data_IF_343022127467
#
_entry.id   IF_343022127467
#
_cell.length_a   1.000
_cell.length_b   1.000
_cell.length_c   1.000
_cell.angle_alpha   90.00
_cell.angle_beta   90.00
_cell.angle_gamma   90.00
#
_symmetry.space_group_name_H-M   'P 1'
#
loop_
_entity.id
_entity.type
_entity.pdbx_description
1 polymer ?
#
# COMPACT_ATOMS: atom_id res chain seq x y z
N UNK A 1 -77.92 27.17 40.99
CA UNK A 1 -79.19 26.80 40.68
C UNK A 1 -79.34 25.66 39.66
N UNK A 2 -80.83 25.00 39.73
CA UNK A 2 -80.45 22.96 39.47
C UNK A 2 -79.96 22.78 37.71
N UNK A 3 -79.31 22.33 37.65
CA UNK A 3 -80.06 20.37 37.09
C UNK A 3 -80.01 20.37 35.62
N UNK A 4 -79.70 18.69 35.56
CA UNK A 4 -80.35 18.49 34.38
C UNK A 4 -80.08 18.44 32.80
N UNK A 5 -79.89 17.43 31.81
CA UNK A 5 -79.40 16.17 32.17
C UNK A 5 -79.78 15.19 30.70
N UNK A 6 -79.30 14.30 30.06
CA UNK A 6 -79.70 13.20 29.06
C UNK A 6 -79.11 13.75 28.17
N UNK A 7 -78.01 13.12 27.46
CA UNK A 7 -78.18 11.51 26.61
C UNK A 7 -78.29 11.36 25.23
N UNK A 8 -77.93 10.91 24.38
CA UNK A 8 -76.15 9.21 24.27
C UNK A 8 -77.15 8.46 22.95
N UNK A 9 -75.79 8.84 22.32
CA UNK A 9 -75.79 7.52 20.94
C UNK A 9 -74.25 7.07 20.72
N UNK A 10 -73.85 6.13 20.57
CA UNK A 10 -72.75 4.57 20.47
C UNK A 10 -71.88 5.26 19.26
N UNK A 11 -71.11 4.54 19.53
CA UNK A 11 -70.02 4.13 18.07
C UNK A 11 -68.89 3.62 18.80
N UNK A 12 -68.60 2.46 18.57
CA UNK A 12 -67.50 2.20 18.89
C UNK A 12 -66.39 2.00 18.10
N UNK A 13 -65.37 2.71 18.89
CA UNK A 13 -63.60 1.63 18.74
C UNK A 13 -62.53 1.62 19.69
N UNK A 14 -62.53 0.81 20.45
CA UNK A 14 -61.18 0.52 21.14
C UNK A 14 -59.96 0.10 20.26
N UNK A 15 -58.80 0.78 20.78
CA UNK A 15 -58.00 0.21 21.50
C UNK A 15 -56.96 0.26 22.07
N UNK A 16 -56.65 0.60 23.36
CA UNK A 16 -55.00 1.03 23.97
C UNK A 16 -54.07 -0.34 23.84
N UNK A 17 -53.38 0.35 23.65
CA UNK A 17 -51.91 -0.39 24.14
C UNK A 17 -50.56 0.55 24.45
N UNK A 18 -50.83 1.02 25.75
CA UNK A 18 -49.34 0.31 26.52
C UNK A 18 -47.72 0.57 25.61
N UNK A 19 -47.20 1.29 26.60
CA UNK A 19 -45.82 1.62 26.69
C UNK A 19 -45.17 0.30 27.11
N UNK A 20 -43.96 -0.22 25.83
CA UNK A 20 -42.86 -1.32 26.32
C UNK A 20 -41.58 -0.77 25.66
N UNK A 21 -40.89 -0.66 26.96
CA UNK A 21 -39.38 -0.76 27.13
C UNK A 21 -38.84 -2.01 26.43
N UNK A 22 -37.79 -1.57 25.34
CA UNK A 22 -37.03 -2.87 24.88
C UNK A 22 -35.33 -2.23 24.64
N UNK A 23 -34.98 -2.88 25.48
CA UNK A 23 -33.15 -2.71 25.49
C UNK A 23 -33.03 -3.72 23.93
N UNK A 24 -32.43 -2.78 23.30
CA UNK A 24 -31.27 -3.61 21.81
C UNK A 24 -29.73 -3.37 22.26
N UNK A 25 -29.27 -4.28 22.13
CA UNK A 25 -27.89 -4.50 22.59
C UNK A 25 -27.46 -3.96 20.90
N UNK A 26 -26.72 -3.01 20.23
CA UNK A 26 -26.03 -2.85 19.23
C UNK A 26 -24.60 -3.40 19.15
N UNK A 27 -24.60 -5.04 18.62
CA UNK A 27 -23.43 -5.95 18.21
C UNK A 27 -22.85 -4.90 17.14
N UNK A 28 -21.66 -4.65 17.50
CA UNK A 28 -20.55 -4.23 16.07
C UNK A 28 -20.57 -5.04 15.33
N UNK A 29 -20.85 -5.34 14.10
CA UNK A 29 -20.65 -6.29 12.77
C UNK A 29 -19.62 -5.50 12.16
N UNK A 30 -18.10 -5.80 12.36
CA UNK A 30 -17.02 -5.41 11.58
C UNK A 30 -17.32 -6.36 9.97
N UNK A 31 -17.05 -5.56 9.27
CA UNK A 31 -17.32 -5.83 7.47
C UNK A 31 -16.23 -7.34 7.03
N UNK A 32 -16.16 -8.25 7.42
CA UNK A 32 -15.11 -9.61 6.18
C UNK A 32 -15.53 -9.24 5.01
N UNK A 33 -14.05 -8.43 4.12
CA UNK A 33 -13.86 -8.29 2.90
C UNK A 33 -13.47 -9.98 2.77
N UNK A 34 -14.36 -10.90 1.70
CA UNK A 34 -14.06 -11.89 1.61
C UNK A 34 -12.74 -11.86 0.28
N UNK A 35 -12.04 -12.63 -0.06
CA UNK A 35 -10.95 -12.69 -1.06
C UNK A 35 -11.60 -12.92 -2.32
N UNK A 36 -12.73 -12.98 -2.50
CA UNK A 36 -13.94 -13.02 -3.31
C UNK A 36 -13.63 -11.76 -4.53
N UNK A 37 -14.00 -11.37 -3.81
CA UNK A 37 -14.32 -10.08 -4.77
C UNK A 37 -13.06 -9.10 -5.21
N UNK A 38 -11.88 -9.73 -4.75
CA UNK A 38 -10.55 -8.93 -5.42
C UNK A 38 -10.31 -10.09 -7.10
N UNK A 39 -11.09 -11.07 -6.91
CA UNK A 39 -9.99 -11.97 -7.78
C UNK A 39 -11.82 -11.59 -9.16
N UNK A 40 -12.97 -10.81 -9.28
CA UNK A 40 -13.68 -10.62 -9.86
C UNK A 40 -13.07 -9.31 -10.93
N UNK A 41 -12.75 -8.50 -9.72
CA UNK A 41 -12.00 -7.26 -10.72
C UNK A 41 -10.94 -7.27 -11.78
N UNK A 42 -10.12 -8.43 -11.77
CA UNK A 42 -8.70 -9.05 -12.24
C UNK A 42 -9.73 -9.51 -14.14
N UNK A 43 -10.54 -9.91 -13.96
CA UNK A 43 -10.99 -10.55 -15.52
C UNK A 43 -11.36 -9.63 -16.53
N UNK A 44 -11.46 -8.53 -16.23
CA UNK A 44 -11.76 -7.44 -17.55
C UNK A 44 -10.66 -6.86 -18.39
N UNK A 45 -9.67 -7.09 -18.18
CA UNK A 45 -8.99 -6.49 -19.10
C UNK A 45 -8.46 -6.70 -20.02
N UNK A 46 -8.93 -7.32 -21.19
CA UNK A 46 -8.45 -8.70 -22.61
C UNK A 46 -7.43 -7.79 -23.21
N UNK A 47 -6.53 -8.62 -23.96
CA UNK A 47 -5.29 -8.24 -24.59
C UNK A 47 -5.77 -7.60 -25.48
N UNK A 48 -4.34 -6.54 -25.79
CA UNK A 48 -4.07 -5.94 -27.51
C UNK A 48 -2.50 -5.45 -27.46
N UNK A 49 -2.22 -6.41 -27.73
CA UNK A 49 -0.74 -6.34 -28.88
C UNK A 49 -0.66 -5.13 -29.62
N UNK A 50 0.35 -5.33 -29.62
CA UNK A 50 1.10 -4.16 -30.51
C UNK A 50 1.74 -2.33 -30.32
N UNK A 51 2.26 -2.24 -30.29
CA UNK A 51 3.59 -1.49 -30.71
C UNK A 51 5.10 -1.44 -29.99
N UNK A 52 6.07 -2.50 -30.61
CA UNK A 52 7.15 -2.17 -29.91
C UNK A 52 7.81 -1.19 -30.08
N UNK A 53 7.92 -0.09 -29.16
CA UNK A 53 8.60 1.55 -28.42
C UNK A 53 9.93 1.16 -27.24
N UNK A 54 10.98 1.12 -27.94
CA UNK A 54 12.14 1.36 -27.34
C UNK A 54 12.14 2.42 -26.48
N UNK A 55 12.02 1.69 -25.44
CA UNK A 55 12.16 3.22 -23.78
C UNK A 55 13.82 2.43 -23.50
N UNK A 56 15.35 2.46 -24.02
CA UNK A 56 15.98 2.81 -23.64
C UNK A 56 15.87 3.28 -21.52
N UNK A 57 15.41 2.29 -20.63
CA UNK A 57 16.17 2.14 -20.12
C UNK A 57 17.63 1.38 -19.86
N UNK A 58 18.56 2.10 -19.54
CA UNK A 58 20.10 1.35 -18.86
C UNK A 58 19.65 0.40 -18.30
N UNK A 59 18.63 -0.52 -18.60
CA UNK A 59 18.98 -1.80 -17.28
C UNK A 59 19.91 -2.34 -17.23
N UNK A 60 20.34 -1.84 -16.14
CA UNK A 60 21.65 -2.84 -15.79
C UNK A 60 21.53 -4.25 -15.77
N UNK A 61 21.98 -4.85 -16.84
CA UNK A 61 21.89 -6.48 -16.81
C UNK A 61 21.79 -7.13 -15.78
N UNK A 62 20.84 -8.30 -15.91
CA UNK A 62 19.86 -8.58 -14.41
C UNK A 62 21.09 -9.80 -14.17
N UNK A 63 21.87 -9.13 -12.63
CA UNK A 63 23.50 -9.78 -12.15
C UNK A 63 22.73 -11.02 -10.98
N UNK A 64 23.60 -12.28 -11.34
CA UNK A 64 23.16 -13.52 -10.09
C UNK A 64 23.54 -12.24 -8.48
N UNK A 65 22.93 -13.08 -7.48
CA UNK A 65 23.96 -12.54 -5.91
C UNK A 65 25.27 -13.06 -6.07
N UNK A 66 26.21 -14.25 -6.51
CA UNK A 66 27.32 -14.19 -6.34
C UNK A 66 27.83 -13.52 -7.41
N UNK A 67 27.62 -13.23 -8.21
CA UNK A 67 27.97 -12.30 -9.65
C UNK A 67 28.45 -11.11 -8.69
N UNK A 68 26.83 -10.52 -8.18
CA UNK A 68 27.02 -9.02 -7.33
C UNK A 68 28.35 -9.09 -6.59
N UNK A 69 28.35 -9.92 -5.61
CA UNK A 69 29.31 -10.36 -4.35
C UNK A 69 30.64 -10.68 -5.15
N UNK A 70 31.00 -10.83 -6.70
CA UNK A 70 32.58 -11.10 -7.33
C UNK A 70 32.36 -9.18 -7.44
N UNK A 71 31.68 -8.56 -7.60
CA UNK A 71 32.42 -6.82 -7.55
C UNK A 71 32.59 -6.04 -6.88
N UNK A 72 33.71 -5.48 -6.36
CA UNK A 72 33.96 -4.58 -5.43
C UNK A 72 32.97 -3.29 -5.41
N UNK A 73 32.68 -2.82 -4.52
CA UNK A 73 32.25 -1.40 -4.81
C UNK A 73 32.34 -0.08 -5.60
N UNK A 74 33.53 -0.08 -5.91
CA UNK A 74 33.72 0.90 -6.90
C UNK A 74 33.16 -0.15 -8.40
N UNK A 75 33.87 -1.11 -8.64
CA UNK A 75 33.21 -1.43 -9.74
C UNK A 75 31.39 -1.26 -10.15
N UNK A 76 30.72 -1.17 -8.87
CA UNK A 76 29.20 -0.81 -8.38
C UNK A 76 28.96 0.27 -8.27
N UNK A 77 29.76 1.06 -7.76
CA UNK A 77 29.08 2.60 -7.82
C UNK A 77 29.06 3.44 -9.02
N UNK A 78 27.66 3.98 -9.05
CA UNK A 78 27.38 4.96 -10.13
C UNK A 78 27.06 3.77 -11.52
N UNK A 79 27.06 2.47 -11.44
CA UNK A 79 26.36 1.73 -13.12
C UNK A 79 25.46 1.51 -12.32
N UNK A 80 24.16 1.80 -11.44
CA UNK A 80 22.78 1.42 -11.28
C UNK A 80 22.60 0.03 -10.65
N UNK A 81 23.28 -0.55 -10.41
CA UNK A 81 23.35 -2.46 -10.06
C UNK A 81 23.18 -2.19 -8.60
N UNK A 82 23.36 -1.28 -7.89
CA UNK A 82 23.09 -1.64 -6.80
C UNK A 82 21.61 -0.93 -5.75
N UNK A 83 20.88 -0.77 -7.25
CA UNK A 83 19.25 -0.67 -7.21
C UNK A 83 18.41 -1.90 -7.80
N UNK A 84 19.14 -2.87 -7.83
CA UNK A 84 18.25 -3.67 -8.77
C UNK A 84 18.62 -5.01 -7.75
N UNK A 85 17.75 -5.85 -8.01
CA UNK A 85 17.24 -7.02 -7.20
C UNK A 85 18.19 -8.04 -7.69
N UNK A 86 19.06 -9.27 -7.29
CA UNK A 86 19.72 -10.15 -8.19
C UNK A 86 18.59 -11.25 -8.67
N UNK A 87 18.87 -11.36 -9.70
CA UNK A 87 18.50 -12.70 -10.46
C UNK A 87 18.59 -14.27 -10.18
N UNK A 88 17.77 -15.01 -9.63
CA UNK A 88 17.62 -17.03 -9.54
C UNK A 88 18.09 -17.38 -10.93
N UNK A 89 19.26 -17.70 -11.22
CA UNK A 89 19.53 -18.52 -12.46
C UNK A 89 19.08 -19.55 -12.34
N UNK A 90 18.80 -20.42 -13.28
CA UNK A 90 17.61 -21.73 -13.45
C UNK A 90 16.98 -21.93 -11.79
N UNK A 91 16.32 -22.75 -11.63
CA UNK A 91 15.39 -23.06 -10.84
C UNK A 91 14.22 -24.14 -10.88
N UNK A 92 13.67 -24.35 -9.91
CA UNK A 92 12.04 -25.02 -9.97
C UNK A 92 11.05 -24.10 -9.60
N UNK A 93 9.87 -24.50 -10.10
CA UNK A 93 8.54 -24.25 -9.07
C UNK A 93 8.65 -23.78 -7.69
N UNK A 94 8.02 -22.69 -7.20
CA UNK A 94 7.77 -22.57 -5.41
C UNK A 94 6.85 -23.76 -5.13
N UNK A 95 6.68 -24.73 -5.92
CA UNK A 95 5.80 -25.71 -5.00
C UNK A 95 6.24 -26.47 -5.04
N UNK A 96 7.73 -26.87 -5.28
CA UNK A 96 9.25 -27.68 -4.59
C UNK A 96 9.55 -27.39 -3.48
N UNK A 97 9.22 -25.82 -2.69
CA UNK A 97 9.47 -25.59 -1.09
C UNK A 97 9.06 -26.46 -0.47
N UNK A 98 9.89 -27.22 0.64
CA UNK A 98 9.57 -28.13 1.57
C UNK A 98 9.01 -27.62 2.42
N UNK A 99 7.90 -27.87 3.18
CA UNK A 99 7.09 -27.16 4.08
C UNK A 99 8.40 -27.22 5.39
N UNK A 100 8.21 -26.10 6.29
CA UNK A 100 9.11 -25.62 7.12
C UNK A 100 8.89 -24.16 7.80
N UNK A 101 9.41 -24.00 8.97
CA UNK A 101 10.05 -22.67 9.54
C UNK A 101 11.38 -22.45 8.56
N UNK A 102 11.36 -20.97 7.98
CA UNK A 102 12.37 -20.36 7.30
C UNK A 102 12.40 -19.19 7.78
N UNK A 103 13.65 -18.88 7.85
CA UNK A 103 14.05 -17.12 7.76
C UNK A 103 13.99 -16.77 6.30
N UNK A 104 13.50 -15.19 6.08
CA UNK A 104 13.26 -15.18 4.87
C UNK A 104 14.80 -14.05 4.95
N UNK A 105 16.11 -13.91 3.89
CA UNK A 105 17.10 -13.02 4.43
C UNK A 105 16.97 -12.14 3.18
N UNK A 106 17.34 -11.05 2.96
CA UNK A 106 17.64 -9.98 1.77
C UNK A 106 16.90 -9.86 0.76
N UNK A 107 15.59 -10.08 1.24
CA UNK A 107 14.72 -9.87 1.06
C UNK A 107 14.57 -8.48 -0.14
N UNK A 108 14.82 -8.63 -1.48
CA UNK A 108 14.32 -6.98 -2.49
C UNK A 108 13.49 -7.04 -3.17
N UNK A 109 13.21 -5.77 -3.31
CA UNK A 109 12.03 -5.52 -4.55
C UNK A 109 12.37 -4.41 -4.94
N UNK A 110 11.95 -4.59 -6.30
CA UNK A 110 12.98 -4.00 -7.36
C UNK A 110 11.07 -3.47 -8.15
N UNK A 111 10.93 -2.41 -7.69
CA UNK A 111 9.46 -1.99 -8.94
C UNK A 111 10.56 -1.41 -10.46
N UNK A 112 9.45 -1.81 -11.31
CA UNK A 112 9.28 -1.91 -12.90
C UNK A 112 8.45 -0.67 -13.68
N UNK A 113 7.61 -0.06 -12.55
CA UNK A 113 6.55 0.21 -12.85
C UNK A 113 5.39 1.71 -11.89
N UNK A 114 5.86 2.63 -11.86
CA UNK A 114 4.41 3.32 -10.78
C UNK A 114 3.28 4.16 -11.46
N UNK A 115 2.33 3.64 -11.38
CA UNK A 115 1.10 4.52 -11.98
C UNK A 115 0.72 4.55 -10.83
N UNK A 116 -0.22 5.81 -11.18
CA UNK A 116 -0.72 6.57 -9.92
C UNK A 116 -2.48 6.85 -10.27
N UNK A 117 -2.94 6.35 -9.71
CA UNK A 117 -5.21 6.50 -10.17
C UNK A 117 -4.84 8.16 -10.11
N UNK A 118 -5.69 8.50 -11.07
CA UNK A 118 -5.84 9.73 -11.09
C UNK A 118 -7.66 9.92 -11.84
N UNK A 119 -8.33 10.86 -10.79
CA UNK A 119 -9.35 10.81 -11.61
C UNK A 119 -9.39 11.74 -13.07
N UNK A 120 -10.50 11.47 -13.57
CA UNK A 120 -10.51 11.70 -14.92
C UNK A 120 -10.79 13.10 -14.74
N UNK A 121 -10.21 14.19 -15.95
CA UNK A 121 -10.56 15.37 -16.35
C UNK A 121 -11.72 15.73 -17.45
N UNK A 122 -12.11 14.80 -17.27
CA UNK A 122 -13.81 14.90 -18.36
C UNK A 122 -15.11 14.28 -17.11
N UNK A 123 -15.37 15.18 -16.95
CA UNK A 123 -16.43 14.92 -15.74
C UNK A 123 -17.26 14.01 -15.73
N UNK A 124 -17.53 13.02 -16.70
CA UNK A 124 -18.01 11.86 -16.84
C UNK A 124 -16.89 10.21 -17.09
N UNK A 125 -15.58 10.32 -17.08
CA UNK A 125 -14.41 9.57 -17.39
C UNK A 125 -14.47 8.81 -15.57
N UNK A 126 -13.92 7.54 -15.76
CA UNK A 126 -13.59 6.57 -14.88
C UNK A 126 -12.34 7.03 -14.28
N UNK A 127 -12.15 6.78 -12.65
CA UNK A 127 -10.67 6.93 -12.46
C UNK A 127 -9.63 5.53 -12.90
N UNK A 128 -8.36 6.21 -13.41
CA UNK A 128 -7.51 4.88 -14.05
C UNK A 128 -6.10 5.13 -13.58
N UNK A 129 -5.17 4.32 -13.70
CA UNK A 129 -4.32 4.05 -13.39
C UNK A 129 -3.28 4.69 -14.36
N UNK A 130 -2.37 6.23 -14.71
CA UNK A 130 -1.92 6.49 -15.39
C UNK A 130 -0.57 6.04 -15.40
N UNK A 131 0.05 6.26 -15.97
CA UNK A 131 1.82 6.01 -16.32
C UNK A 131 2.14 6.86 -15.97
N UNK A 132 3.56 7.04 -14.87
CA UNK A 132 4.00 8.11 -14.65
C UNK A 132 5.60 8.13 -15.34
N UNK A 133 6.64 9.20 -14.92
CA UNK A 133 7.68 9.27 -14.37
C UNK A 133 8.55 9.62 -13.22
N UNK A 134 9.75 8.68 -13.15
CA UNK A 134 10.14 8.71 -11.81
C UNK A 134 11.16 10.16 -11.46
N UNK A 135 11.11 10.88 -10.59
CA UNK A 135 11.85 12.05 -10.27
C UNK A 135 12.42 11.31 -9.39
N UNK A 136 12.76 10.73 -8.28
CA UNK A 136 14.20 10.62 -7.71
C UNK A 136 15.14 9.16 -7.78
N UNK A 137 15.50 9.43 -9.46
CA UNK A 137 16.73 8.63 -9.90
C UNK A 137 16.34 6.97 -9.16
N UNK A 138 17.39 5.91 -9.00
CA UNK A 138 18.02 4.63 -8.21
C UNK A 138 17.88 4.89 -7.08
N UNK A 139 16.51 5.14 -6.52
CA UNK A 139 16.49 5.52 -4.67
C UNK A 139 15.39 5.12 -4.25
N UNK A 140 14.73 3.68 -5.36
CA UNK A 140 13.66 3.57 -4.76
C UNK A 140 12.94 1.44 -4.55
N UNK A 141 14.04 0.98 -4.22
CA UNK A 141 14.38 -0.80 -4.25
C UNK A 141 14.11 -0.45 -2.66
N UNK A 142 13.37 -1.54 -2.65
CA UNK A 142 13.38 -2.15 -0.99
C UNK A 142 14.36 -3.05 -0.75
N UNK A 143 15.96 -2.98 0.00
CA UNK A 143 16.78 -4.08 0.34
C UNK A 143 16.88 -4.68 1.46
N UNK A 144 17.66 -6.04 1.49
CA UNK A 144 18.13 -6.18 2.59
C UNK A 144 17.26 -6.55 4.05
N UNK A 145 15.57 -6.62 3.50
CA UNK A 145 14.56 -6.84 4.49
C UNK A 145 14.62 -8.01 4.92
N UNK A 146 14.28 -8.41 5.81
CA UNK A 146 14.67 -9.67 6.65
C UNK A 146 13.32 -10.54 7.46
N UNK A 147 12.81 -11.48 7.75
CA UNK A 147 11.31 -11.77 8.22
C UNK A 147 11.65 -13.44 8.71
N UNK A 148 9.98 -13.67 8.62
CA UNK A 148 9.84 -15.11 8.96
C UNK A 148 8.82 -15.67 7.98
N UNK A 149 9.11 -16.81 7.33
CA UNK A 149 8.79 -17.28 6.17
C UNK A 149 8.36 -18.82 6.39
N UNK A 150 6.92 -18.92 6.53
CA UNK A 150 6.61 -20.33 7.31
C UNK A 150 5.48 -21.07 5.63
N UNK A 151 6.17 -22.60 5.33
CA UNK A 151 5.29 -23.32 4.89
C UNK A 151 4.62 -24.05 5.29
N UNK A 152 3.05 -24.53 5.23
CA UNK A 152 2.80 -25.44 5.48
C UNK A 152 2.70 -26.63 5.38
N UNK A 153 2.32 -27.69 5.58
CA UNK A 153 2.44 -28.84 5.02
C UNK A 153 1.00 -29.07 3.82
N UNK A 154 0.42 -28.14 3.76
CA UNK A 154 -0.93 -27.96 2.86
C UNK A 154 -0.44 -27.05 1.46
N UNK A 155 0.97 -26.69 1.64
CA UNK A 155 1.48 -25.60 1.05
C UNK A 155 1.54 -24.28 1.25
N UNK A 156 0.38 -23.82 2.04
CA UNK A 156 0.20 -22.36 2.75
C UNK A 156 1.05 -21.65 2.82
N UNK A 157 1.34 -20.66 3.05
CA UNK A 157 2.91 -19.84 3.02
C UNK A 157 1.74 -18.49 3.84
N UNK A 158 2.92 -18.28 5.10
CA UNK A 158 2.87 -17.23 5.82
C UNK A 158 3.87 -16.05 6.06
N UNK A 159 4.21 -15.24 5.70
CA UNK A 159 5.14 -14.27 5.36
C UNK A 159 4.69 -12.90 6.42
N UNK A 160 6.26 -12.62 7.35
CA UNK A 160 6.28 -11.68 7.98
C UNK A 160 7.10 -10.71 7.90
N UNK A 161 7.01 -9.88 7.40
CA UNK A 161 8.11 -8.77 7.34
C UNK A 161 8.83 -8.43 8.66
N UNK A 162 10.15 -8.05 9.32
CA UNK A 162 10.31 -7.33 10.13
C UNK A 162 11.50 -6.48 10.62
N UNK A 163 12.42 -6.19 9.89
CA UNK A 163 13.19 -5.63 9.63
C UNK A 163 13.92 -4.93 8.47
N UNK A 164 15.37 -4.43 8.05
CA UNK A 164 15.62 -3.79 6.83
C UNK A 164 15.10 -2.27 5.90
N UNK A 165 15.85 -2.36 5.36
CA UNK A 165 15.51 -1.05 4.00
C UNK A 165 14.21 -0.97 3.87
N UNK A 166 12.86 -1.28 4.53
CA UNK A 166 11.72 -1.49 3.94
C UNK A 166 10.85 -0.73 3.60
N UNK A 167 11.75 0.61 3.58
CA UNK A 167 10.75 2.18 2.92
C UNK A 167 11.53 2.63 2.02
N UNK A 168 11.48 3.57 0.54
CA UNK A 168 12.16 4.05 0.13
C UNK A 168 11.16 5.29 -0.30
N UNK A 169 11.71 6.58 0.08
CA UNK A 169 10.91 8.15 -0.63
C UNK A 169 11.14 8.15 -1.94
N UNK A 170 9.76 8.17 -2.73
CA UNK A 170 9.98 8.07 -4.10
C UNK A 170 8.61 9.39 -4.86
N UNK A 171 9.27 10.23 -5.66
CA UNK A 171 8.53 11.11 -6.36
C UNK A 171 8.17 10.81 -7.80
N UNK A 172 7.06 10.70 -8.25
CA UNK A 172 6.68 10.71 -9.77
C UNK A 172 5.89 11.44 -10.34
N UNK A 173 5.72 11.55 -11.63
CA UNK A 173 5.27 12.70 -11.88
C UNK A 173 3.74 12.73 -12.89
N UNK A 174 2.72 13.31 -12.69
CA UNK A 174 1.87 12.62 -13.91
C UNK A 174 2.07 13.27 -15.51
N UNK A 175 1.21 12.61 -15.93
CA UNK A 175 0.96 13.38 -17.48
C UNK A 175 0.18 14.72 -17.02
N UNK A 176 0.36 16.13 -17.16
CA UNK A 176 -0.25 17.05 -16.93
C UNK A 176 1.34 17.98 -16.14
N UNK A 177 2.24 17.33 -15.54
CA UNK A 177 3.39 18.01 -14.71
C UNK A 177 3.40 18.11 -13.14
N UNK A 178 2.08 17.44 -12.86
CA UNK A 178 1.93 17.57 -11.20
C UNK A 178 2.86 16.10 -10.65
N UNK A 179 3.63 16.65 -9.42
CA UNK A 179 4.47 15.39 -8.97
C UNK A 179 3.58 14.74 -7.57
N UNK A 180 3.61 13.74 -7.61
CA UNK A 180 2.78 12.52 -6.31
C UNK A 180 3.98 11.95 -5.94
N UNK A 181 4.30 12.41 -4.34
CA UNK A 181 5.33 12.07 -4.06
C UNK A 181 4.43 10.82 -2.83
N UNK A 182 5.24 9.95 -2.54
CA UNK A 182 4.67 8.72 -1.93
C UNK A 182 5.85 7.82 -1.20
N UNK A 183 5.76 7.18 -0.35
CA UNK A 183 7.03 6.32 0.53
C UNK A 183 6.87 5.07 0.33
N UNK A 184 7.17 4.14 -1.21
CA UNK A 184 7.01 2.72 -1.31
C UNK A 184 7.55 2.17 0.03
N UNK A 185 6.83 1.04 0.69
CA UNK A 185 6.91 0.29 1.86
C UNK A 185 6.64 -0.86 2.02
N UNK A 186 7.31 -2.14 3.11
CA UNK A 186 6.39 -2.91 2.84
C UNK A 186 6.41 -2.95 4.50
N UNK A 187 6.96 -1.98 5.37
CA UNK A 187 7.13 -2.28 6.77
C UNK A 187 5.59 -2.84 7.45
N UNK A 188 6.12 -3.52 8.41
CA UNK A 188 5.10 -4.12 9.22
C UNK A 188 4.10 -5.54 8.40
N UNK A 189 4.62 -6.16 7.10
CA UNK A 189 4.03 -6.72 6.24
C UNK A 189 3.41 -8.13 6.58
N UNK A 190 2.35 -8.49 6.54
CA UNK A 190 1.99 -10.07 7.15
C UNK A 190 1.18 -10.34 5.99
N UNK A 191 1.48 -11.44 5.72
CA UNK A 191 0.95 -12.40 4.33
C UNK A 191 1.40 -13.54 4.51
N UNK A 192 -0.45 -13.88 3.95
CA UNK A 192 -0.87 -15.56 3.83
C UNK A 192 -1.16 -15.35 2.74
N UNK A 193 -1.11 -16.91 2.52
CA UNK A 193 -1.59 -17.23 0.62
C UNK A 193 -1.08 -18.87 0.71
N UNK A 194 -0.41 -18.86 -1.10
CA UNK A 194 0.01 -20.03 -1.45
C UNK A 194 1.54 -20.27 -1.96
N UNK A 195 2.09 -20.97 -2.24
CA UNK A 195 3.17 -20.74 -3.01
C UNK A 195 3.58 -20.18 -4.20
N UNK A 196 1.87 -19.82 -4.95
CA UNK A 196 1.70 -19.47 -6.23
C UNK A 196 1.23 -18.27 -6.09
N UNK A 197 0.63 -17.77 -5.05
CA UNK A 197 0.06 -16.33 -4.81
C UNK A 197 0.04 -16.25 -3.19
N UNK A 198 0.58 -15.25 -2.91
CA UNK A 198 0.13 -14.73 -1.37
C UNK A 198 0.09 -13.48 -1.17
N UNK A 199 -1.09 -12.66 -0.36
CA UNK A 199 -0.56 -10.92 -0.26
C UNK A 199 -1.08 -10.81 1.12
N UNK A 200 -1.21 -9.90 1.56
CA UNK A 200 -1.15 -9.18 2.56
C UNK A 200 -1.16 -7.60 3.01
N UNK A 201 -1.46 -7.09 3.93
CA UNK A 201 -1.44 -5.71 4.49
C UNK A 201 -0.07 -5.28 4.96
N UNK A 202 0.26 -4.22 5.20
CA UNK A 202 1.26 -3.31 5.10
C UNK A 202 0.87 -1.98 5.93
N UNK A 203 1.62 -0.95 6.85
CA UNK A 203 1.63 -0.10 7.03
C UNK A 203 2.28 1.10 6.18
N UNK A 204 1.91 2.21 6.16
CA UNK A 204 2.46 3.27 4.69
C UNK A 204 2.53 4.53 6.03
N UNK A 205 3.12 4.84 6.35
CA UNK A 205 4.06 5.95 7.64
C UNK A 205 3.38 7.05 7.05
N UNK A 206 3.14 8.10 7.31
CA UNK A 206 2.99 9.52 6.57
C UNK A 206 4.56 9.86 5.99
N UNK A 207 4.66 10.13 4.70
CA UNK A 207 5.51 10.73 3.86
C UNK A 207 6.85 11.69 4.94
N UNK A 208 5.79 12.34 5.78
CA UNK A 208 6.71 13.64 6.53
C UNK A 208 6.82 12.85 7.91
N UNK A 209 7.82 13.30 8.46
CA UNK A 209 8.09 13.16 9.81
C UNK A 209 6.96 13.97 10.89
N UNK A 210 6.81 13.91 11.76
CA UNK A 210 5.86 14.65 13.10
C UNK A 210 6.63 15.82 13.20
N UNK A 211 7.74 15.76 13.32
CA UNK A 211 8.37 17.13 13.42
C UNK A 211 9.47 17.34 12.20
N UNK A 212 8.78 17.55 10.92
CA UNK A 212 8.37 17.96 9.91
C UNK A 212 7.97 19.54 9.68
N UNK A 213 8.93 20.58 9.65
CA UNK A 213 8.37 22.40 9.30
C UNK A 213 8.06 22.65 7.61
N UNK A 214 6.65 22.93 7.23
CA UNK A 214 6.40 23.45 6.44
C UNK A 214 6.81 25.26 6.28
N UNK A 215 7.03 25.60 5.11
CA UNK A 215 8.11 27.01 4.75
C UNK A 215 7.25 27.68 5.61
N UNK A 216 5.88 27.59 6.57
CA UNK A 216 5.36 28.60 7.53
C UNK A 216 6.01 28.41 9.07
N UNK A 217 6.60 27.24 9.09
CA UNK A 217 7.26 27.00 10.28
C UNK A 217 6.37 26.27 11.12
N UNK A 218 5.35 25.44 10.41
CA UNK A 218 4.68 24.56 11.28
C UNK A 218 4.75 23.42 11.26
N UNK A 219 4.69 22.68 11.84
CA UNK A 219 4.54 21.04 12.23
C UNK A 219 3.53 20.14 12.84
N UNK A 220 3.61 18.98 13.38
CA UNK A 220 2.98 18.02 14.08
C UNK A 220 3.12 18.40 15.47
N UNK A 221 4.72 17.90 15.43
CA UNK A 221 5.31 17.89 16.82
C UNK A 221 6.32 18.82 17.65
N UNK A 222 6.36 19.53 16.34
CA UNK A 222 7.24 20.92 17.46
C UNK A 222 7.29 22.27 15.90
N UNK A 223 7.28 23.03 15.86
CA UNK A 223 7.05 24.35 15.08
C UNK A 223 5.49 25.08 15.27
N UNK A 224 5.12 25.94 14.96
CA UNK A 224 3.80 26.95 15.31
C UNK A 224 2.40 26.09 14.94
N UNK A 225 1.80 26.13 15.56
CA UNK A 225 0.01 25.85 15.52
C UNK A 225 -0.68 26.12 14.26
N UNK A 226 -0.39 27.74 14.07
CA UNK A 226 -0.59 28.61 13.65
C UNK A 226 -0.22 28.94 12.38
N UNK A 227 -1.12 30.02 11.39
CA UNK A 227 -0.38 30.60 10.65
C UNK A 227 0.09 31.95 11.05
N UNK A 228 1.29 32.00 11.56
CA UNK A 228 1.86 33.53 12.23
C UNK A 228 1.85 34.42 11.38
N UNK A 229 2.23 34.74 9.94
CA UNK A 229 2.31 35.51 9.20
C UNK A 229 0.94 36.36 9.42
N UNK A 230 -0.35 35.62 9.41
CA UNK A 230 -1.57 36.31 9.16
C UNK A 230 -2.08 36.50 10.30
N UNK A 231 -2.06 37.27 11.46
CA UNK A 231 -2.47 37.22 12.90
C UNK A 231 -4.10 37.32 13.04
N UNK A 232 -4.41 38.10 11.73
CA UNK A 232 -6.18 38.43 12.00
C UNK A 232 -7.19 36.96 11.31
N UNK A 233 -6.23 36.02 10.70
CA UNK A 233 -6.75 34.98 10.22
C UNK A 233 -5.83 33.88 10.76
N UNK A 234 -5.14 33.62 11.44
CA UNK A 234 -4.20 32.61 12.07
C UNK A 234 -4.89 31.44 12.11
N UNK A 235 -6.43 31.38 12.44
CA UNK A 235 -6.86 30.54 12.99
C UNK A 235 -7.98 30.54 12.47
N UNK A 236 -8.37 30.64 10.79
CA UNK A 236 -9.42 30.69 10.13
C UNK A 236 -9.62 29.35 9.43
N UNK A 237 -11.02 29.05 10.02
CA UNK A 237 -11.44 27.60 9.48
C UNK A 237 -10.91 26.93 8.45
N UNK A 238 -10.70 27.79 7.09
CA UNK A 238 -9.66 27.51 5.82
C UNK A 238 -8.37 26.68 6.22
N UNK A 239 -8.03 27.33 7.39
CA UNK A 239 -6.50 27.21 7.28
C UNK A 239 -6.40 25.40 8.18
N UNK A 240 -7.23 25.50 9.01
CA UNK A 240 -7.54 24.12 9.73
C UNK A 240 -6.59 23.10 9.51
N UNK A 241 -6.64 22.38 8.24
CA UNK A 241 -5.82 21.42 7.48
C UNK A 241 -4.19 21.68 7.61
N UNK A 242 -4.15 22.61 7.16
CA UNK A 242 -2.83 23.40 6.99
C UNK A 242 -2.31 23.84 8.40
N UNK A 243 -2.57 23.90 9.33
CA UNK A 243 -2.29 24.49 10.66
C UNK A 243 -2.13 23.07 11.92
N UNK A 244 -3.09 22.38 11.53
CA UNK A 244 -3.35 21.16 12.46
C UNK A 244 -2.78 20.16 11.60
N UNK A 245 -1.25 19.76 11.53
CA UNK A 245 -0.49 18.89 10.95
C UNK A 245 -0.77 17.27 11.41
N UNK A 246 -1.01 16.22 10.55
CA UNK A 246 -1.37 15.11 10.45
C UNK A 246 -0.51 13.79 10.29
N UNK A 247 0.22 13.51 11.52
CA UNK A 247 1.41 12.48 10.37
C UNK A 247 0.57 10.97 10.51
N UNK A 248 -0.47 10.81 10.68
CA UNK A 248 -1.23 9.51 11.12
C UNK A 248 -0.77 8.40 9.77
N UNK A 249 -0.24 7.10 10.18
CA UNK A 249 -0.59 6.37 9.30
C UNK A 249 -1.49 5.92 8.32
N UNK A 250 -1.38 5.32 6.91
CA UNK A 250 -2.30 4.84 6.41
C UNK A 250 -1.55 3.12 6.03
N UNK A 251 -2.34 2.23 5.25
CA UNK A 251 -2.56 0.96 5.27
C UNK A 251 -2.28 0.79 3.53
N UNK A 252 -1.71 -0.20 3.20
CA UNK A 252 -1.51 -0.71 1.59
C UNK A 252 -1.46 -2.07 1.80
N UNK A 253 -1.16 -2.77 0.43
CA UNK A 253 -1.57 -3.84 0.48
C UNK A 253 -0.62 -4.34 -0.94
N UNK A 254 -0.30 -5.87 -0.66
CA UNK A 254 0.32 -6.29 -1.59
C UNK A 254 0.46 -7.69 -1.83
N UNK A 255 0.61 -8.16 -2.97
CA UNK A 255 0.54 -9.59 -3.85
C UNK A 255 1.33 -10.03 -4.04
N UNK A 256 2.05 -10.93 -4.14
CA UNK A 256 3.18 -11.36 -4.14
C UNK A 256 2.84 -13.34 -5.14
N UNK A 257 3.88 -13.32 -6.03
CA UNK A 257 4.18 -14.64 -6.49
C UNK A 257 5.44 -15.70 -6.53
N UNK A 258 5.80 -16.11 -6.57
CA UNK A 258 6.84 -16.94 -6.22
C UNK A 258 7.20 -17.67 -7.77
N UNK A 259 7.85 -17.01 -8.88
CA UNK A 259 8.00 -17.46 -10.25
C UNK A 259 9.33 -18.30 -10.16
N UNK A 260 10.28 -18.26 -8.94
CA UNK A 260 11.82 -19.17 -9.15
C UNK A 260 11.98 -19.63 -8.13
N UNK A 261 12.25 -20.94 -7.68
CA UNK A 261 13.15 -21.78 -6.53
C UNK A 261 14.10 -22.10 -6.77
N UNK A 262 15.42 -21.87 -6.20
CA UNK A 262 16.59 -22.55 -6.00
C UNK A 262 16.76 -23.53 -4.47
N UNK A 263 16.27 -24.59 -4.95
CA UNK A 263 16.55 -25.62 -3.83
C UNK A 263 18.04 -25.91 -2.90
N UNK A 264 19.23 -25.46 -4.14
CA UNK A 264 20.59 -25.88 -3.59
C UNK A 264 20.85 -24.50 -2.53
N UNK A 265 20.60 -23.55 -2.93
CA UNK A 265 21.09 -21.98 -2.25
C UNK A 265 19.93 -21.20 -1.08
N UNK A 266 18.65 -21.76 -1.50
CA UNK A 266 17.22 -21.72 -1.18
C UNK A 266 16.92 -20.38 -1.48
N UNK A 267 17.34 -19.39 -2.97
CA UNK A 267 16.99 -18.24 -3.39
C UNK A 267 15.32 -18.58 -3.67
N UNK A 268 15.37 -17.49 -4.05
CA UNK A 268 13.28 -17.84 -4.31
C UNK A 268 13.31 -16.09 -4.69
N UNK A 269 12.35 -16.32 -6.40
CA UNK A 269 12.07 -15.10 -6.91
C UNK A 269 11.15 -15.00 -7.71
N UNK A 270 10.25 -13.64 -7.68
CA UNK A 270 9.45 -13.37 -8.37
C UNK A 270 8.60 -11.92 -8.69
N UNK A 271 7.20 -11.91 -8.64
CA UNK A 271 6.39 -10.52 -9.20
C UNK A 271 6.11 -10.12 -8.36
N UNK A 272 5.66 -9.33 -7.82
CA UNK A 272 4.78 -8.32 -7.14
C UNK A 272 3.66 -7.15 -7.35
N UNK A 273 2.85 -6.86 -7.34
CA UNK A 273 1.96 -5.84 -7.09
C UNK A 273 1.62 -5.33 -5.57
N UNK A 274 1.68 -4.26 -5.70
CA UNK A 274 1.48 -3.57 -4.31
C UNK A 274 0.62 -1.97 -4.91
N UNK A 275 -0.26 -1.80 -3.93
CA UNK A 275 -1.51 -0.90 -3.84
C UNK A 275 -1.14 -0.43 -2.61
N UNK A 276 -1.04 1.33 -2.83
CA UNK A 276 -0.65 1.88 -1.28
C UNK A 276 -1.11 3.20 -1.77
N UNK A 277 -1.53 4.34 -0.70
CA UNK A 277 -1.33 5.69 -0.82
C UNK A 277 -0.18 6.73 -0.83
N UNK A 278 -0.21 7.57 -1.66
CA UNK A 278 0.66 8.97 -1.42
C UNK A 278 0.76 9.76 -0.49
N UNK A 279 1.29 10.25 -0.24
CA UNK A 279 1.89 11.56 0.48
C UNK A 279 0.41 12.55 0.59
N UNK A 280 0.17 12.91 2.01
CA UNK A 280 -0.47 13.19 2.70
C UNK A 280 -0.21 14.81 2.82
N UNK A 281 0.59 15.54 2.65
CA UNK A 281 0.95 16.63 3.42
C UNK A 281 0.63 17.46 4.67
N UNK A 282 1.38 15.82 5.35
CA UNK A 282 0.41 15.80 6.87
C UNK A 282 -0.80 16.28 7.23
N UNK A 283 -1.46 15.55 6.34
CA UNK A 283 -3.30 15.49 6.46
C UNK A 283 -3.85 16.56 5.86
N UNK A 284 -3.40 17.95 5.12
CA UNK A 284 -3.81 18.41 3.57
C UNK A 284 -4.17 18.40 2.54
N UNK A 285 -3.93 16.86 2.38
CA UNK A 285 -4.08 16.67 1.04
C UNK A 285 -5.34 15.25 0.81
N UNK A 286 -6.20 15.28 0.03
CA UNK A 286 -6.31 13.56 -0.19
C UNK A 286 -5.17 12.67 -0.64
N UNK A 287 -4.60 11.82 -0.21
CA UNK A 287 -3.77 10.70 -0.79
C UNK A 287 -4.21 10.10 -2.00
N UNK A 288 -3.79 10.07 -2.86
CA UNK A 288 -3.80 8.94 -4.37
C UNK A 288 -3.66 7.72 -4.28
N UNK A 289 -3.98 6.72 -4.76
CA UNK A 289 -3.77 5.71 -5.01
C UNK A 289 -2.26 5.30 -5.88
N UNK A 290 -1.45 4.37 -5.47
CA UNK A 290 -0.11 3.88 -5.89
C UNK A 290 -0.02 2.64 -6.18
N UNK A 291 -0.16 2.25 -7.71
CA UNK A 291 0.41 0.87 -7.81
C UNK A 291 1.55 0.71 -8.28
N UNK A 292 2.24 -0.16 -7.52
CA UNK A 292 3.74 -0.64 -7.66
C UNK A 292 3.91 -1.55 -8.46
N UNK A 293 4.46 -2.00 -9.38
CA UNK A 293 4.59 -3.67 -9.78
C UNK A 293 6.14 -3.90 -10.12
N UNK A 294 6.34 -4.79 -9.84
CA UNK A 294 8.07 -5.01 -9.84
C UNK A 294 8.38 -6.39 -9.57
N UNK A 295 9.83 -6.99 -9.55
CA UNK A 295 10.39 -7.99 -8.99
C UNK A 295 10.82 -8.26 -7.91
N UNK A 296 10.83 -9.28 -7.39
CA UNK A 296 11.32 -9.47 -5.73
C UNK A 296 12.40 -10.46 -6.03
N UNK A 297 13.09 -11.16 -4.88
CA UNK A 297 14.35 -11.76 -4.26
C UNK A 297 14.31 -11.87 -3.27
N UNK A 298 14.48 -12.76 -2.82
CA UNK A 298 14.79 -12.94 -1.38
C UNK A 298 15.39 -14.65 -1.37
N UNK A 299 16.55 -15.06 0.01
CA UNK A 299 16.88 -16.48 0.55
C UNK A 299 15.87 -16.80 1.85
N UNK A 300 15.69 -18.25 1.68
CA UNK A 300 15.11 -18.48 2.42
C UNK A 300 16.18 -19.57 3.40
N UNK A 301 16.31 -19.53 4.45
CA UNK A 301 17.41 -20.54 5.47
C UNK A 301 16.60 -20.71 6.61
N UNK A 302 16.91 -22.21 7.36
CA UNK A 302 16.24 -22.58 8.07
C UNK A 302 16.92 -22.56 9.26
#
# INVERSE_FOLDING_TARGET
MASIARSAVFGNTAFAVRAKSAKRSAKAQAPKASLNEFAEKVSKATVSLGVAGAVLAQSASAVTYDELQGLTYLQVKGTGLANTCPVVEGGVSGKDIKAGDYKLERFCMEPTSFTVKEESQFKAGESEFQKTRLMTRLTYTLDGMTGDFKVGSDGSVQIKENDGLDYAPVTVQLPGGERVPFLFTLKEFTGKGNTSQFGGDFVVPSYRGSSFLDPKGRGGSTGYDNAVALPARADSEELQKENNKSAAALKGSAVFNIAKYDPATGEIAGVFESIQPSDTDLGAKVPKDVKITGLWYGNIAK
#
